data_IF_615271861086
#
_entry.id   IF_615271861086
#
_cell.length_a   1.000
_cell.length_b   1.000
_cell.length_c   1.000
_cell.angle_alpha   90.00
_cell.angle_beta   90.00
_cell.angle_gamma   90.00
#
_symmetry.space_group_name_H-M   'P 1'
#
loop_
_entity.id
_entity.type
_entity.pdbx_description
1 polymer ?
#
# COMPACT_ATOMS: atom_id res chain seq x y z
N UNK A 1 34.83 23.44 3.39
CA UNK A 1 34.02 22.06 4.10
C UNK A 1 32.96 22.82 5.33
N UNK A 2 32.34 24.49 5.29
CA UNK A 2 31.86 24.73 5.73
C UNK A 2 30.06 24.33 4.97
N UNK A 3 30.23 24.46 3.62
CA UNK A 3 29.06 23.81 2.90
C UNK A 3 28.04 22.57 3.29
N UNK A 4 29.48 22.04 3.26
CA UNK A 4 29.19 19.93 4.13
C UNK A 4 28.92 20.26 5.29
N UNK A 5 29.18 21.07 6.46
CA UNK A 5 28.60 20.96 7.36
C UNK A 5 27.18 21.48 7.47
N UNK A 6 27.52 22.69 6.96
CA UNK A 6 25.61 23.47 6.13
C UNK A 6 25.29 22.37 6.00
N UNK A 7 24.94 21.52 4.87
CA UNK A 7 24.61 20.68 4.57
C UNK A 7 23.91 19.62 5.08
N UNK A 8 24.73 19.52 6.08
CA UNK A 8 24.58 17.80 6.88
C UNK A 8 23.19 18.62 8.29
N UNK A 9 23.80 19.89 8.67
CA UNK A 9 22.81 20.52 9.36
C UNK A 9 21.47 20.22 8.90
N UNK A 10 21.47 20.83 7.94
CA UNK A 10 20.07 21.26 6.78
C UNK A 10 19.49 19.75 6.39
N UNK A 11 19.91 18.56 6.41
CA UNK A 11 19.57 17.75 6.52
C UNK A 11 18.60 16.87 7.79
N UNK A 12 19.69 16.94 8.78
CA UNK A 12 19.13 17.00 10.02
C UNK A 12 18.03 17.40 10.42
N UNK A 13 17.67 19.09 10.06
CA UNK A 13 16.71 19.81 10.87
C UNK A 13 15.82 19.08 9.65
N UNK A 14 15.22 19.01 8.96
CA UNK A 14 14.24 18.33 7.31
C UNK A 14 14.13 16.95 7.80
N UNK A 15 15.51 15.75 7.63
CA UNK A 15 14.87 14.61 8.36
C UNK A 15 14.64 13.93 9.24
N UNK A 16 15.07 14.19 10.47
CA UNK A 16 15.28 14.12 11.58
C UNK A 16 16.84 13.44 12.11
N UNK A 17 17.52 13.51 12.80
CA UNK A 17 18.49 13.07 13.14
C UNK A 17 18.76 11.77 13.13
N UNK A 18 17.42 10.24 13.54
CA UNK A 18 17.17 9.01 13.24
C UNK A 18 17.83 8.81 12.16
N UNK A 19 16.93 9.75 11.21
CA UNK A 19 16.95 9.19 9.56
C UNK A 19 18.69 9.25 9.19
N UNK A 20 19.06 10.34 9.52
CA UNK A 20 20.48 10.40 8.98
C UNK A 20 21.49 9.52 9.67
N UNK A 21 21.23 9.37 11.01
CA UNK A 21 21.86 7.99 11.70
C UNK A 21 21.91 7.12 11.02
N UNK A 22 20.36 6.50 10.66
CA UNK A 22 20.21 5.24 10.05
C UNK A 22 20.79 5.36 8.45
N UNK A 23 21.22 6.28 7.98
CA UNK A 23 21.11 6.42 6.63
C UNK A 23 23.24 5.78 6.65
N UNK A 24 23.77 6.46 7.63
CA UNK A 24 25.33 6.23 7.67
C UNK A 24 25.56 4.79 8.61
N UNK A 25 24.53 4.40 8.99
CA UNK A 25 24.65 2.93 9.44
C UNK A 25 24.79 2.17 8.26
N UNK A 26 23.89 2.53 7.20
CA UNK A 26 24.33 1.34 6.34
C UNK A 26 25.30 1.33 5.28
N UNK A 27 26.44 1.61 6.02
CA UNK A 27 27.58 1.68 5.50
C UNK A 27 28.63 1.11 6.34
N UNK A 28 29.62 -0.23 5.75
CA UNK A 28 30.86 -0.59 6.91
C UNK A 28 31.85 0.34 7.52
N UNK A 29 31.59 1.63 6.67
CA UNK A 29 32.93 2.33 7.41
C UNK A 29 32.15 3.97 8.11
N UNK A 30 30.62 3.80 9.08
CA UNK A 30 30.11 4.60 9.48
C UNK A 30 31.15 5.41 10.55
N UNK A 31 31.81 4.27 11.19
CA UNK A 31 32.37 5.29 12.04
C UNK A 31 33.26 6.35 11.71
N UNK A 32 34.25 6.08 10.70
CA UNK A 32 34.80 7.32 10.23
C UNK A 32 33.89 8.60 9.10
N UNK A 33 32.99 8.04 9.30
CA UNK A 33 31.38 9.23 9.05
C UNK A 33 31.53 10.01 9.73
N UNK A 34 31.03 9.41 11.40
CA UNK A 34 31.52 10.27 12.80
C UNK A 34 32.33 11.11 12.88
N UNK A 35 33.24 10.08 12.74
CA UNK A 35 34.66 11.13 12.80
C UNK A 35 35.11 12.09 12.16
N UNK A 36 34.47 12.04 10.64
CA UNK A 36 34.38 12.95 9.86
C UNK A 36 33.52 14.60 10.39
N UNK A 37 32.11 14.15 10.76
CA UNK A 37 31.29 15.18 11.14
C UNK A 37 32.54 15.70 12.71
N UNK A 38 33.15 15.23 13.58
CA UNK A 38 33.85 15.74 14.74
C UNK A 38 35.40 16.44 13.45
N UNK A 39 35.38 16.02 13.13
CA UNK A 39 36.86 16.89 12.10
C UNK A 39 36.40 18.07 11.61
N UNK A 40 34.73 18.12 10.94
CA UNK A 40 34.57 19.45 10.45
C UNK A 40 34.24 20.95 11.38
N UNK A 41 33.96 20.20 12.94
CA UNK A 41 34.19 20.91 13.84
C UNK A 41 35.68 21.61 14.16
N UNK A 42 36.78 21.33 14.26
CA UNK A 42 38.28 21.62 14.10
C UNK A 42 38.90 22.19 12.26
N UNK A 43 38.13 21.59 11.41
CA UNK A 43 39.16 21.73 10.50
C UNK A 43 39.35 23.23 10.54
N UNK A 44 40.76 23.86 10.07
CA UNK A 44 41.12 25.26 10.01
C UNK A 44 41.42 25.56 11.29
N UNK A 45 40.99 25.04 12.69
CA UNK A 45 41.55 25.37 13.83
C UNK A 45 43.22 24.40 14.63
N UNK A 46 42.72 23.36 14.48
CA UNK A 46 43.85 22.84 14.43
C UNK A 46 44.77 21.73 13.58
N UNK A 47 45.81 21.62 13.39
CA UNK A 47 46.32 20.72 12.40
C UNK A 47 46.50 19.60 12.23
N UNK A 48 46.77 18.48 11.06
CA UNK A 48 46.89 17.39 11.31
C UNK A 48 46.85 16.08 12.32
N UNK A 49 48.18 16.59 12.80
CA UNK A 49 48.38 15.46 14.28
C UNK A 49 47.73 15.82 15.38
N UNK A 50 47.20 17.00 15.51
CA UNK A 50 46.59 17.55 16.75
C UNK A 50 45.03 17.07 16.64
N UNK A 51 44.07 16.84 14.69
CA UNK A 51 43.24 16.06 14.45
C UNK A 51 43.43 15.02 14.68
N UNK A 52 44.46 14.17 14.15
CA UNK A 52 44.61 12.94 13.99
C UNK A 52 44.54 12.03 15.84
N UNK A 53 45.20 12.57 16.98
CA UNK A 53 45.71 12.05 17.74
C UNK A 53 43.92 12.47 18.71
N UNK A 54 43.29 13.46 18.51
CA UNK A 54 41.90 13.87 19.21
C UNK A 54 40.80 13.22 18.53
N UNK A 55 40.77 12.52 17.24
CA UNK A 55 40.00 11.79 16.68
C UNK A 55 40.30 10.11 17.17
N UNK A 56 41.29 10.16 17.34
CA UNK A 56 41.40 8.55 17.77
C UNK A 56 41.69 7.88 16.33
N UNK A 57 42.28 8.12 15.40
CA UNK A 57 42.15 7.71 14.36
C UNK A 57 43.72 7.04 13.87
N UNK A 58 44.30 6.08 13.65
CA UNK A 58 45.55 5.11 13.26
C UNK A 58 46.32 5.71 12.09
N UNK A 59 45.39 6.08 10.94
CA UNK A 59 45.98 6.68 10.16
C UNK A 59 46.09 7.93 9.65
N UNK A 60 47.07 8.94 9.84
CA UNK A 60 46.92 10.17 9.47
C UNK A 60 46.81 10.59 8.11
N UNK A 61 46.76 9.83 7.27
CA UNK A 61 46.54 10.08 5.40
C UNK A 61 45.20 9.95 5.59
N UNK A 62 44.33 9.38 6.41
CA UNK A 62 42.95 9.33 6.19
C UNK A 62 42.32 11.36 6.84
N UNK A 63 42.96 11.73 7.23
CA UNK A 63 42.29 13.42 7.84
C UNK A 63 43.18 13.95 6.56
N UNK A 64 44.49 13.85 6.13
CA UNK A 64 44.86 14.38 5.07
C UNK A 64 44.31 14.35 3.85
N UNK A 65 42.94 13.36 2.96
CA UNK A 65 42.54 13.35 2.40
C UNK A 65 41.06 13.90 2.61
N UNK A 66 40.78 13.97 4.23
CA UNK A 66 39.77 14.70 4.47
C UNK A 66 39.65 16.21 4.06
N UNK A 67 41.01 16.59 4.47
CA UNK A 67 41.41 18.24 4.29
C UNK A 67 40.83 18.44 2.65
N UNK A 68 42.12 17.36 2.01
CA UNK A 68 41.46 17.36 0.26
C UNK A 68 40.41 17.17 -0.43
N UNK A 69 39.21 17.10 0.88
CA UNK A 69 37.75 17.35 0.27
C UNK A 69 37.28 16.00 -0.05
N UNK A 70 38.29 14.64 0.67
CA UNK A 70 37.28 13.51 -0.11
C UNK A 70 36.90 13.25 1.37
N UNK A 71 35.27 13.56 1.51
CA UNK A 71 34.46 12.71 2.59
C UNK A 71 34.04 10.97 2.67
N UNK A 72 33.92 10.56 3.26
CA UNK A 72 33.54 9.01 3.84
C UNK A 72 32.53 9.07 3.22
N UNK A 73 32.22 7.29 2.51
CA UNK A 73 31.31 7.18 1.60
C UNK A 73 29.34 7.75 2.15
N UNK A 74 29.31 7.32 3.64
CA UNK A 74 28.33 7.96 4.51
C UNK A 74 28.03 8.97 4.41
N UNK A 75 28.91 9.94 4.44
CA UNK A 75 28.63 11.55 3.99
C UNK A 75 28.35 11.73 2.56
N UNK A 76 29.67 11.35 1.70
CA UNK A 76 29.12 10.96 0.52
C UNK A 76 27.65 10.55 0.12
N UNK A 77 26.81 9.88 0.43
CA UNK A 77 25.67 9.68 0.54
C UNK A 77 24.53 10.49 0.51
N UNK A 78 24.76 11.03 1.94
CA UNK A 78 23.87 12.65 2.19
C UNK A 78 24.12 13.43 1.77
N UNK A 79 25.39 13.83 1.41
CA UNK A 79 25.56 14.81 0.11
C UNK A 79 24.73 14.54 -1.45
N UNK A 80 24.59 13.61 -1.61
CA UNK A 80 23.91 12.85 -3.14
C UNK A 80 22.53 13.17 -2.38
N UNK A 81 21.81 12.75 -1.51
CA UNK A 81 20.41 13.17 -0.70
C UNK A 81 20.45 14.84 -0.72
N UNK A 82 21.09 15.51 -0.36
CA UNK A 82 20.92 16.74 -1.13
C UNK A 82 20.91 17.35 -1.89
N UNK A 83 22.02 16.95 -3.03
CA UNK A 83 22.64 17.62 -4.28
C UNK A 83 21.43 17.21 -5.19
N UNK A 84 20.62 15.80 -5.17
CA UNK A 84 19.66 15.26 -5.32
C UNK A 84 17.70 15.82 -5.33
N UNK A 85 18.27 16.43 -4.81
CA UNK A 85 16.60 17.16 -3.99
C UNK A 85 15.52 15.74 -3.10
N UNK A 86 16.72 14.47 -3.03
CA UNK A 86 15.88 13.50 -2.66
C UNK A 86 14.85 13.81 -1.44
N UNK A 87 15.77 14.71 -0.55
CA UNK A 87 15.25 15.09 0.72
C UNK A 87 13.87 16.14 0.51
N UNK A 88 13.57 16.61 -0.73
CA UNK A 88 12.63 17.41 -0.70
C UNK A 88 10.83 16.95 -1.35
N UNK A 89 11.35 15.22 -1.62
CA UNK A 89 10.32 14.80 -2.39
C UNK A 89 8.99 14.99 -0.79
N UNK A 90 7.86 15.29 -1.66
CA UNK A 90 6.87 15.15 -0.48
C UNK A 90 6.19 13.95 -0.03
N UNK A 91 5.62 13.96 0.95
CA UNK A 91 5.24 12.54 1.96
C UNK A 91 4.59 12.01 1.40
N UNK A 92 3.71 13.12 0.07
CA UNK A 92 2.61 12.01 -0.55
C UNK A 92 3.58 10.68 -1.32
N UNK A 93 4.16 11.76 -2.27
CA UNK A 93 4.92 10.81 -3.41
C UNK A 93 5.91 9.92 -2.69
N UNK A 94 6.48 10.43 -1.38
CA UNK A 94 7.34 9.08 -0.70
C UNK A 94 5.96 7.94 -0.03
N UNK A 95 4.98 7.82 -0.12
CA UNK A 95 3.54 7.29 0.84
C UNK A 95 3.72 6.34 -0.63
N UNK A 96 3.63 7.28 -1.73
CA UNK A 96 2.84 6.04 -3.00
C UNK A 96 4.16 5.25 -3.11
N UNK A 97 5.67 5.59 -3.25
CA UNK A 97 6.75 4.55 -3.81
C UNK A 97 6.69 3.48 -2.15
N UNK A 98 6.42 4.01 -1.37
CA UNK A 98 6.33 3.09 -0.44
C UNK A 98 5.39 1.77 -0.17
N UNK A 99 3.82 2.39 -0.86
CA UNK A 99 3.08 1.52 -1.13
C UNK A 99 3.51 0.38 -1.96
N UNK A 100 4.18 0.55 -3.26
CA UNK A 100 4.51 -0.18 -4.31
C UNK A 100 5.83 -0.95 -3.46
N UNK A 101 6.67 -0.25 -2.92
CA UNK A 101 7.77 -1.11 -2.37
C UNK A 101 7.14 -2.25 -1.25
N UNK A 102 5.91 -2.15 -0.72
CA UNK A 102 5.54 -3.01 -0.03
C UNK A 102 4.53 -4.07 -0.70
N UNK A 103 4.11 -3.46 -1.88
CA UNK A 103 3.68 -4.55 -2.50
C UNK A 103 4.51 -5.55 -3.98
N UNK A 104 4.26 -5.16 -4.88
CA UNK A 104 5.12 -5.73 -5.98
C UNK A 104 6.53 -4.98 -6.52
N UNK A 105 6.95 -4.49 -5.56
CA UNK A 105 8.19 -3.66 -5.72
C UNK A 105 9.08 -3.74 -4.60
N UNK A 106 10.00 -3.50 -3.94
CA UNK A 106 10.88 -3.41 -2.72
C UNK A 106 12.02 -2.62 -3.35
N UNK A 107 13.31 -2.81 -1.78
CA UNK A 107 14.74 -2.81 -1.91
C UNK A 107 15.65 -3.55 -2.42
N UNK A 108 16.57 -3.53 -3.16
CA UNK A 108 17.37 -4.93 -2.88
C UNK A 108 18.84 -4.76 -1.40
N UNK A 109 18.57 -5.85 -0.99
CA UNK A 109 18.92 -6.30 0.16
C UNK A 109 20.38 -5.56 0.24
N UNK A 110 21.39 -5.31 -0.91
CA UNK A 110 22.57 -3.96 -0.34
C UNK A 110 22.26 -3.09 -1.03
N UNK A 111 20.92 -2.68 -0.90
CA UNK A 111 20.17 -0.92 -0.57
C UNK A 111 21.04 -0.34 -2.59
N UNK A 112 21.61 -1.14 -3.46
CA UNK A 112 21.98 -0.41 -4.53
C UNK A 112 20.79 0.04 -5.61
N UNK A 113 19.33 -0.45 -5.47
CA UNK A 113 18.12 0.01 -6.17
C UNK A 113 16.80 -0.39 -5.71
N UNK A 114 16.22 0.83 -6.08
CA UNK A 114 14.69 -0.05 -6.00
C UNK A 114 13.92 -0.41 -7.13
N UNK A 115 12.93 -1.09 -7.08
CA UNK A 115 12.38 -1.89 -8.17
C UNK A 115 10.85 -2.01 -7.87
N UNK A 116 10.17 -2.23 -9.20
CA UNK A 116 8.52 -2.48 -8.93
C UNK A 116 8.11 -3.20 -10.05
N UNK A 117 7.76 -4.37 -10.14
CA UNK A 117 7.28 -5.41 -11.45
C UNK A 117 5.90 -4.47 -11.43
N UNK A 118 5.75 -4.76 -13.03
CA UNK A 118 4.26 -4.67 -13.50
C UNK A 118 4.20 -5.19 -15.20
N UNK A 119 2.95 -4.58 -15.55
CA UNK A 119 2.79 -4.36 -17.12
C UNK A 119 3.51 -3.37 -17.35
N UNK A 120 4.10 -3.72 -18.82
CA UNK A 120 4.98 -2.48 -19.10
C UNK A 120 4.37 -1.57 -19.41
N UNK A 121 2.70 -1.03 -19.88
CA UNK A 121 2.41 -0.11 -19.89
C UNK A 121 2.18 1.12 -18.21
N UNK A 122 1.70 0.45 -17.31
CA UNK A 122 1.65 1.09 -16.13
C UNK A 122 2.57 1.15 -15.21
N UNK A 123 4.04 0.32 -15.70
CA UNK A 123 5.39 1.10 -15.57
C UNK A 123 5.73 2.39 -16.26
N UNK A 124 5.35 2.49 -17.67
CA UNK A 124 5.71 4.00 -18.15
C UNK A 124 5.10 5.08 -17.42
N UNK A 125 3.49 4.75 -17.13
CA UNK A 125 2.96 5.72 -16.27
C UNK A 125 3.37 5.90 -15.15
N UNK A 126 4.20 5.25 -14.43
CA UNK A 126 4.68 4.94 -13.11
C UNK A 126 5.97 5.81 -13.22
N UNK A 127 6.73 5.92 -14.26
CA UNK A 127 7.90 6.86 -14.53
C UNK A 127 7.25 8.01 -14.74
N UNK A 128 6.78 8.32 -15.86
CA UNK A 128 5.85 9.66 -16.02
C UNK A 128 5.46 10.15 -14.49
N UNK A 129 5.31 9.70 -13.99
CA UNK A 129 4.51 10.29 -12.77
C UNK A 129 5.84 10.82 -11.80
N UNK A 130 6.81 9.74 -11.67
CA UNK A 130 7.88 9.96 -11.03
C UNK A 130 8.93 11.19 -11.65
N UNK A 131 9.14 11.05 -13.43
CA UNK A 131 9.83 12.07 -13.36
C UNK A 131 9.13 13.67 -13.40
N UNK A 132 7.92 13.52 -13.28
CA UNK A 132 7.20 14.81 -13.00
C UNK A 132 7.20 15.08 -11.42
N UNK A 133 7.45 14.44 -10.58
CA UNK A 133 7.19 14.69 -8.99
C UNK A 133 8.50 14.15 -8.38
N UNK A 134 9.47 14.11 -8.75
CA UNK A 134 10.41 13.34 -7.92
C UNK A 134 11.80 13.76 -9.03
N UNK A 135 12.64 14.80 -9.02
CA UNK A 135 13.71 15.49 -9.60
C UNK A 135 14.93 14.33 -9.72
N UNK A 136 15.83 13.87 -11.36
CA UNK A 136 16.63 13.04 -11.54
C UNK A 136 17.11 11.99 -10.80
N UNK A 137 15.38 11.12 -10.91
CA UNK A 137 15.28 9.74 -10.47
C UNK A 137 16.02 8.95 -11.68
N UNK A 138 16.79 8.26 -12.07
CA UNK A 138 17.95 7.59 -12.91
C UNK A 138 16.56 6.18 -13.05
N UNK A 139 15.75 6.54 -13.92
CA UNK A 139 14.70 5.07 -13.99
C UNK A 139 15.19 4.49 -15.20
N UNK A 140 15.05 3.27 -14.91
CA UNK A 140 15.16 2.07 -16.74
C UNK A 140 13.92 1.35 -16.31
N UNK A 141 13.81 0.75 -17.70
CA UNK A 141 12.34 -0.48 -17.62
C UNK A 141 12.92 -1.49 -18.47
N UNK A 142 13.00 -2.86 -18.31
CA UNK A 142 13.63 -3.68 -18.74
C UNK A 142 12.58 -4.71 -18.72
N UNK A 143 12.50 -6.15 -19.68
CA UNK A 143 11.67 -6.95 -19.33
C UNK A 143 12.08 -8.23 -18.22
N UNK A 144 11.27 -8.88 -17.57
CA UNK A 144 11.58 -9.61 -16.94
C UNK A 144 10.97 -11.07 -17.45
N UNK A 145 11.76 -11.99 -17.78
CA UNK A 145 11.54 -13.11 -18.51
C UNK A 145 11.75 -14.04 -17.29
N UNK A 146 10.88 -14.84 -16.94
CA UNK A 146 10.83 -15.81 -16.15
C UNK A 146 9.53 -16.81 -15.56
N UNK A 147 9.73 -17.76 -16.67
CA UNK A 147 9.11 -19.00 -16.15
C UNK A 147 9.24 -19.54 -14.49
N UNK A 148 7.90 -19.17 -13.45
CA UNK A 148 8.39 -19.94 -12.61
C UNK A 148 7.23 -21.01 -12.32
N UNK A 149 7.69 -21.86 -11.48
CA UNK A 149 6.43 -22.67 -10.74
C UNK A 149 6.17 -22.69 -9.40
N UNK A 150 5.19 -22.11 -8.80
CA UNK A 150 5.31 -22.04 -7.19
C UNK A 150 4.54 -23.88 -7.03
N UNK A 151 5.56 -24.34 -5.72
CA UNK A 151 4.49 -25.30 -5.50
C UNK A 151 3.72 -25.14 -4.16
N UNK A 152 2.80 -25.60 -4.35
CA UNK A 152 2.08 -25.47 -3.11
C UNK A 152 2.31 -26.33 -2.24
N UNK A 153 2.22 -26.40 -0.69
CA UNK A 153 2.08 -27.06 0.78
C UNK A 153 0.97 -28.22 0.31
N UNK A 154 -0.23 -28.23 -0.04
CA UNK A 154 -0.96 -29.23 -0.62
C UNK A 154 -0.02 -30.15 -2.02
N UNK A 155 1.02 -29.97 -2.18
CA UNK A 155 1.40 -30.68 -3.06
C UNK A 155 0.91 -30.32 -4.96
N UNK A 156 0.42 -29.66 -5.25
CA UNK A 156 -0.14 -28.83 -6.55
C UNK A 156 1.23 -28.04 -7.06
N UNK A 157 1.61 -28.01 -8.47
CA UNK A 157 2.14 -27.02 -8.74
C UNK A 157 1.42 -25.87 -9.88
N UNK A 158 1.48 -24.52 -9.68
CA UNK A 158 1.01 -24.23 -10.52
C UNK A 158 2.69 -23.33 -11.13
N UNK A 159 2.07 -23.74 -12.84
CA UNK A 159 3.07 -22.99 -13.51
C UNK A 159 2.94 -21.23 -13.70
N UNK A 160 3.50 -20.34 -13.65
CA UNK A 160 2.98 -19.04 -13.59
C UNK A 160 4.21 -18.44 -15.11
N UNK A 161 3.90 -18.01 -16.14
CA UNK A 161 4.55 -17.67 -17.56
C UNK A 161 4.10 -16.11 -17.50
N UNK A 162 5.69 -15.71 -17.50
CA UNK A 162 5.96 -14.38 -16.99
C UNK A 162 5.91 -13.54 -18.43
N UNK A 163 5.11 -14.25 -19.58
CA UNK A 163 5.30 -13.40 -21.17
C UNK A 163 4.54 -12.08 -21.43
N UNK A 164 4.62 -11.33 -19.91
CA UNK A 164 4.34 -9.86 -20.08
C UNK A 164 4.44 -8.96 -19.26
N UNK A 165 5.71 -9.73 -18.34
CA UNK A 165 6.39 -8.98 -17.11
C UNK A 165 7.10 -8.10 -17.49
N UNK A 166 7.47 -6.85 -16.52
CA UNK A 166 8.56 -6.09 -16.79
C UNK A 166 8.64 -5.19 -15.50
N UNK A 167 9.78 -5.10 -15.16
CA UNK A 167 10.86 -4.44 -13.97
C UNK A 167 11.13 -2.79 -14.39
N UNK A 168 10.69 -1.84 -13.43
CA UNK A 168 11.21 -0.64 -13.28
C UNK A 168 12.40 -0.22 -12.36
N UNK A 169 13.38 -0.17 -12.45
CA UNK A 169 14.73 -0.19 -11.82
C UNK A 169 14.71 1.34 -11.63
N UNK A 170 15.19 1.48 -10.26
CA UNK A 170 15.48 2.79 -9.82
C UNK A 170 16.98 2.68 -9.29
N UNK A 171 18.07 2.49 -10.12
CA UNK A 171 19.55 2.17 -9.84
C UNK A 171 20.29 3.46 -8.84
N UNK A 172 19.95 3.68 -8.09
CA UNK A 172 20.24 4.64 -7.31
C UNK A 172 20.69 4.27 -5.82
N UNK A 173 21.98 4.17 -5.31
CA UNK A 173 21.80 3.92 -3.71
C UNK A 173 21.79 4.62 -2.67
N UNK A 174 22.24 5.82 -2.93
CA UNK A 174 21.81 7.02 -1.63
C UNK A 174 20.35 7.10 -2.08
N UNK A 175 19.12 7.16 -2.95
CA UNK A 175 18.31 7.50 -3.17
C UNK A 175 17.25 5.82 -1.98
N UNK A 176 17.88 4.72 -2.44
CA UNK A 176 17.61 3.37 -1.94
C UNK A 176 17.78 3.43 -0.04
N UNK A 177 18.76 4.01 0.34
CA UNK A 177 19.33 4.36 1.58
C UNK A 177 18.65 5.22 2.17
N UNK A 178 18.07 5.98 1.66
CA UNK A 178 16.94 7.31 2.00
C UNK A 178 15.87 6.69 2.42
N UNK A 179 15.01 5.65 1.17
CA UNK A 179 13.95 4.85 1.56
C UNK A 179 14.07 3.77 2.61
N UNK A 180 14.97 3.08 2.96
CA UNK A 180 15.06 2.52 3.91
C UNK A 180 15.11 3.25 5.61
N UNK A 181 16.49 3.94 5.65
CA UNK A 181 16.04 4.56 6.43
C UNK A 181 14.52 5.40 6.78
N UNK A 182 14.13 5.86 6.27
CA UNK A 182 12.33 6.14 6.45
C UNK A 182 11.74 4.77 6.47
N UNK A 183 12.27 3.35 6.16
CA UNK A 183 11.27 2.51 6.77
C UNK A 183 11.13 1.59 5.91
N UNK A 184 11.10 1.37 4.91
CA UNK A 184 10.90 0.48 3.65
C UNK A 184 11.47 -0.71 3.75
N UNK A 185 11.33 -1.84 3.99
CA UNK A 185 11.85 -3.12 4.25
C UNK A 185 13.10 -3.42 2.69
N UNK A 186 14.01 -3.88 2.93
CA UNK A 186 15.02 -4.43 1.87
C UNK A 186 15.30 -5.83 1.84
N UNK A 187 15.11 -6.37 0.38
CA UNK A 187 15.55 -7.38 0.16
C UNK A 187 14.00 -8.37 0.40
N UNK A 188 13.99 -9.61 1.09
CA UNK A 188 12.46 -10.16 0.70
C UNK A 188 11.48 -10.05 2.05
N UNK A 189 10.33 -9.34 1.56
CA UNK A 189 9.61 -8.93 2.78
C UNK A 189 8.65 -10.23 3.24
N UNK A 190 9.12 -11.27 2.93
CA UNK A 190 8.55 -13.01 3.14
C UNK A 190 9.45 -13.09 4.41
N UNK A 191 10.32 -13.02 4.47
CA UNK A 191 11.74 -13.56 5.32
C UNK A 191 12.15 -12.42 6.28
N UNK A 192 11.14 -11.57 7.12
CA UNK A 192 11.26 -10.22 7.93
C UNK A 192 10.08 -10.07 8.31
N UNK A 193 10.14 -9.40 9.69
CA UNK A 193 8.86 -8.56 9.95
C UNK A 193 8.99 -7.11 9.17
N UNK A 194 7.54 -7.24 8.85
CA UNK A 194 7.29 -5.84 7.68
C UNK A 194 6.38 -4.67 8.79
N UNK A 195 6.38 -3.74 8.99
CA UNK A 195 5.89 -3.12 9.89
C UNK A 195 5.63 -1.10 8.66
N UNK A 196 4.31 -0.60 8.50
CA UNK A 196 3.35 0.51 8.07
C UNK A 196 4.64 1.60 8.93
N UNK A 197 5.58 2.22 8.22
CA UNK A 197 6.42 3.33 9.01
C UNK A 197 5.18 4.31 9.55
N UNK A 198 5.41 4.67 10.99
CA UNK A 198 5.12 5.89 11.55
C UNK A 198 4.19 6.87 11.16
N UNK A 199 5.21 7.02 10.38
CA UNK A 199 4.97 8.77 9.73
C UNK A 199 3.71 8.19 8.52
N UNK A 200 3.63 7.05 7.91
CA UNK A 200 2.24 6.80 7.00
C UNK A 200 1.64 6.14 7.66
N UNK A 201 0.99 5.48 8.67
CA UNK A 201 0.28 5.48 9.77
C UNK A 201 -0.16 6.45 10.40
N UNK A 202 0.34 7.09 10.64
CA UNK A 202 -0.04 8.62 11.42
C UNK A 202 0.16 9.84 10.80
N UNK A 203 -0.13 9.33 9.18
CA UNK A 203 0.53 10.54 8.25
C UNK A 203 -1.26 10.90 8.18
N UNK A 204 -1.35 12.60 7.60
CA UNK A 204 -2.40 12.84 6.90
C UNK A 204 -3.39 11.73 5.74
N UNK A 205 -4.51 12.37 5.62
CA UNK A 205 -5.08 11.32 4.69
C UNK A 205 -5.12 11.03 3.42
N UNK A 206 -3.96 12.59 2.90
CA UNK A 206 -3.31 12.42 1.36
C UNK A 206 -2.32 11.31 1.51
N UNK A 207 -1.44 11.07 2.64
CA UNK A 207 -0.41 10.10 2.68
C UNK A 207 -0.82 8.84 2.58
N UNK A 208 -2.20 8.63 3.89
CA UNK A 208 -2.62 7.12 3.73
C UNK A 208 -3.14 7.18 2.30
N UNK A 209 -3.77 7.61 1.86
CA UNK A 209 -3.79 7.50 0.43
C UNK A 209 -3.00 7.07 -0.45
N UNK A 210 -1.75 7.84 -0.62
CA UNK A 210 -0.79 7.35 -1.43
C UNK A 210 -0.45 6.46 -1.39
N UNK A 211 -0.04 5.39 -0.07
CA UNK A 211 0.55 4.35 0.29
C UNK A 211 -0.46 3.31 0.04
N UNK A 212 -2.16 3.40 0.41
CA UNK A 212 -2.78 2.44 -0.17
C UNK A 212 -3.42 2.50 -1.50
N UNK A 213 -2.98 3.44 -2.21
CA UNK A 213 -3.60 2.98 -3.92
C UNK A 213 -2.73 2.55 -4.62
N UNK A 214 -1.58 2.47 -4.11
CA UNK A 214 0.31 2.33 -4.69
C UNK A 214 0.12 0.99 -4.15
N UNK A 215 -0.24 0.30 -3.07
CA UNK A 215 -0.03 -0.88 -2.26
C UNK A 215 -1.29 -1.79 -3.41
N UNK A 216 -2.31 -1.44 -3.00
CA UNK A 216 -3.43 -1.82 -3.93
C UNK A 216 -3.34 -2.21 -5.38
N UNK A 217 -2.63 -1.08 -6.27
CA UNK A 217 -2.48 -1.27 -7.42
C UNK A 217 -1.85 -2.55 -7.90
N UNK A 218 -0.74 -3.19 -6.64
CA UNK A 218 -0.02 -4.41 -7.32
C UNK A 218 -0.70 -5.53 -6.66
N UNK A 219 -1.43 -5.41 -5.67
CA UNK A 219 -1.48 -6.51 -4.64
C UNK A 219 -3.20 -6.90 -4.29
N UNK A 220 -4.08 -5.72 -4.75
CA UNK A 220 -5.34 -5.86 -4.75
C UNK A 220 -5.83 -6.88 -5.92
N UNK A 221 -6.95 -7.62 -5.43
CA UNK A 221 -7.88 -8.44 -6.48
C UNK A 221 -8.25 -7.14 -7.16
N UNK A 222 -8.51 -7.50 -8.59
CA UNK A 222 -9.47 -6.55 -9.57
C UNK A 222 -10.74 -7.60 -9.03
N UNK A 223 -11.26 -5.97 -9.19
CA UNK A 223 -13.14 -5.79 -9.10
C UNK A 223 -13.60 -7.34 -10.04
N UNK A 224 -14.68 -8.08 -9.65
CA UNK A 224 -15.49 -8.73 -9.95
C UNK A 224 -16.62 -8.47 -10.20
N UNK A 225 -17.80 -8.06 -11.29
CA UNK A 225 -19.17 -8.47 -11.44
C UNK A 225 -19.42 -9.16 -12.09
N UNK A 226 -20.08 -10.09 -12.08
CA UNK A 226 -20.66 -11.09 -13.03
C UNK A 226 -22.41 -11.60 -12.66
N UNK A 227 -23.09 -12.31 -13.36
CA UNK A 227 -24.15 -12.70 -13.47
C UNK A 227 -24.53 -13.84 -12.71
N UNK A 228 -24.96 -14.25 -11.62
CA UNK A 228 -25.25 -15.26 -10.55
C UNK A 228 -26.76 -15.76 -11.30
N UNK A 229 -26.46 -17.13 -12.45
CA UNK A 229 -27.30 -18.09 -12.62
C UNK A 229 -28.15 -18.08 -11.55
N UNK A 230 -27.81 -19.27 -10.40
CA UNK A 230 -28.43 -19.69 -9.77
C UNK A 230 -29.58 -18.70 -8.94
N UNK A 231 -28.82 -17.33 -8.70
CA UNK A 231 -29.60 -16.09 -8.25
C UNK A 231 -30.97 -15.09 -9.03
N UNK A 232 -30.32 -15.57 -10.52
CA UNK A 232 -30.53 -14.78 -11.25
C UNK A 232 -30.87 -13.12 -10.80
N UNK A 233 -29.38 -13.01 -10.67
CA UNK A 233 -29.47 -11.54 -10.55
C UNK A 233 -27.72 -11.03 -10.25
N UNK A 234 -26.91 -9.87 -10.73
CA UNK A 234 -25.78 -9.53 -11.14
C UNK A 234 -25.18 -9.24 -9.37
N UNK A 235 -23.99 -9.92 -9.30
CA UNK A 235 -23.49 -9.99 -7.77
C UNK A 235 -21.87 -8.99 -7.85
N UNK A 236 -21.77 -8.42 -7.07
CA UNK A 236 -20.97 -7.79 -6.70
C UNK A 236 -19.90 -8.62 -6.12
N UNK A 237 -18.49 -9.07 -6.60
CA UNK A 237 -17.79 -10.01 -5.52
C UNK A 237 -17.15 -8.87 -4.44
N UNK A 238 -16.52 -10.19 -3.16
CA UNK A 238 -15.96 -9.17 -2.58
C UNK A 238 -14.35 -9.09 -2.50
N UNK A 239 -13.71 -8.09 -2.55
CA UNK A 239 -12.44 -7.70 -3.11
C UNK A 239 -11.60 -7.93 -1.68
N UNK A 240 -10.36 -9.12 -1.95
CA UNK A 240 -9.81 -9.49 -1.23
C UNK A 240 -8.41 -9.16 -1.50
N UNK A 241 -7.52 -8.39 -0.03
CA UNK A 241 -6.36 -8.27 -0.19
C UNK A 241 -5.70 -8.65 1.07
N UNK A 242 -4.55 -9.87 0.23
CA UNK A 242 -4.12 -10.59 1.77
C UNK A 242 -2.58 -11.38 0.93
N UNK A 243 -1.50 -11.17 1.48
CA UNK A 243 0.19 -11.38 1.88
C UNK A 243 0.68 -12.58 2.34
N UNK A 244 1.59 -12.64 2.10
CA UNK A 244 2.57 -14.13 2.44
C UNK A 244 3.53 -14.15 3.37
N UNK A 245 3.87 -14.71 4.32
CA UNK A 245 5.17 -14.55 5.18
C UNK A 245 5.54 -15.88 5.83
N UNK A 246 7.08 -16.21 6.15
CA UNK A 246 7.22 -17.78 6.43
C UNK A 246 6.58 -18.11 7.84
N UNK A 247 6.45 -19.01 8.50
CA UNK A 247 6.01 -18.99 9.37
C UNK A 247 6.34 -18.29 10.97
N UNK A 248 7.42 -18.08 11.29
CA UNK A 248 8.58 -17.16 12.18
C UNK A 248 7.88 -15.54 11.97
N UNK A 249 7.07 -15.33 10.92
CA UNK A 249 6.55 -13.92 10.90
C UNK A 249 5.16 -13.36 10.49
N UNK A 250 4.59 -14.77 10.61
CA UNK A 250 3.02 -15.05 10.24
C UNK A 250 1.97 -14.15 11.09
N UNK A 251 2.31 -13.79 12.51
CA UNK A 251 1.77 -13.18 13.37
C UNK A 251 1.81 -11.58 13.13
N UNK A 252 3.28 -10.73 12.44
CA UNK A 252 3.63 -10.01 11.98
C UNK A 252 2.82 -8.96 10.88
N UNK A 253 2.76 -10.79 9.78
CA UNK A 253 1.52 -10.39 8.64
C UNK A 253 0.37 -10.15 9.23
N UNK A 254 -0.05 -10.86 10.25
CA UNK A 254 -1.49 -10.27 10.51
C UNK A 254 -1.45 -8.98 11.42
N UNK A 255 -0.84 -8.81 11.98
CA UNK A 255 -0.81 -6.96 12.21
C UNK A 255 -0.70 -6.05 11.51
N UNK A 256 0.11 -6.48 10.22
CA UNK A 256 0.41 -5.80 8.99
C UNK A 256 -0.82 -5.35 8.36
N UNK A 257 -1.74 -6.60 8.37
CA UNK A 257 -3.32 -6.80 7.60
C UNK A 257 -4.14 -5.73 8.33
N UNK A 258 -3.99 -5.96 9.69
CA UNK A 258 -5.07 -5.12 10.63
C UNK A 258 -4.29 -3.72 10.67
N UNK A 259 -3.47 -3.43 10.36
CA UNK A 259 -2.76 -1.63 10.23
C UNK A 259 -3.58 -1.07 8.96
N UNK A 260 -3.91 -2.30 7.83
CA UNK A 260 -4.20 -1.70 6.79
C UNK A 260 -6.00 -1.49 6.55
N UNK A 261 -6.06 -2.43 7.55
CA UNK A 261 -7.76 -2.13 7.82
C UNK A 261 -8.04 -1.04 8.59
N UNK A 262 -7.30 -0.76 9.64
CA UNK A 262 -7.33 0.30 10.32
C UNK A 262 -7.28 1.89 9.61
N UNK A 263 -6.37 1.31 8.63
CA UNK A 263 -6.26 3.02 7.42
C UNK A 263 -7.36 2.89 6.86
N UNK A 264 -7.84 1.88 6.27
CA UNK A 264 -9.23 1.67 5.58
C UNK A 264 -10.29 2.29 6.17
N UNK A 265 -10.62 2.00 7.78
CA UNK A 265 -11.67 2.53 8.56
C UNK A 265 -11.58 3.66 8.52
N UNK A 266 -10.66 4.50 8.74
CA UNK A 266 -10.64 5.63 8.71
C UNK A 266 -11.14 6.58 7.42
N UNK A 267 -11.63 6.15 6.17
CA UNK A 267 -12.40 6.71 5.02
C UNK A 267 -13.31 5.67 4.76
N UNK A 268 -13.99 5.13 6.35
CA UNK A 268 -15.28 4.70 6.54
C UNK A 268 -15.82 3.75 5.56
N UNK A 269 -14.43 2.86 5.26
CA UNK A 269 -14.36 1.13 4.21
C UNK A 269 -14.36 0.24 5.25
N UNK A 270 -15.47 -0.54 4.94
CA UNK A 270 -15.71 -1.69 5.83
C UNK A 270 -14.60 -2.56 5.38
N UNK A 271 -14.34 -3.49 6.33
CA UNK A 271 -13.93 -5.01 5.65
C UNK A 271 -14.01 -6.00 6.64
N UNK A 272 -13.74 -7.17 6.50
CA UNK A 272 -14.00 -8.58 7.46
C UNK A 272 -12.71 -8.21 8.39
N UNK A 273 -12.74 -8.98 9.06
CA UNK A 273 -11.62 -9.60 9.90
C UNK A 273 -10.66 -10.11 8.98
N UNK A 274 -9.27 -9.77 9.50
CA UNK A 274 -8.59 -10.82 9.00
C UNK A 274 -8.36 -12.15 9.15
N UNK A 275 -8.59 -13.38 8.40
CA UNK A 275 -8.41 -14.66 8.51
C UNK A 275 -6.96 -15.33 9.44
N UNK A 276 -7.01 -16.21 9.92
CA UNK A 276 -5.94 -17.44 11.00
C UNK A 276 -5.24 -17.37 9.60
N UNK A 277 -4.08 -17.43 9.90
CA UNK A 277 -2.80 -17.79 8.60
C UNK A 277 -2.70 -18.87 8.25
N UNK A 278 -3.02 -19.28 6.91
CA UNK A 278 -3.08 -20.94 6.34
C UNK A 278 -1.95 -21.46 5.82
N UNK A 279 -1.59 -22.39 5.36
CA UNK A 279 -0.27 -22.96 4.69
C UNK A 279 -0.83 -22.83 3.00
N UNK A 280 0.42 -22.14 2.55
CA UNK A 280 0.45 -21.29 1.42
C UNK A 280 1.53 -22.41 0.35
N UNK A 281 2.61 -21.94 0.14
CA UNK A 281 3.59 -22.35 -0.58
C UNK A 281 4.47 -23.06 -0.04
N UNK A 282 5.47 -24.03 -0.95
CA UNK A 282 6.79 -24.18 -0.31
C UNK A 282 7.69 -23.20 -1.11
N UNK A 283 8.43 -22.94 -0.84
CA UNK A 283 9.59 -21.84 -1.44
C UNK A 283 10.46 -22.47 -1.98
N UNK A 284 11.05 -22.81 -3.55
CA UNK A 284 12.15 -23.10 -3.48
C UNK A 284 13.41 -23.55 -3.40
N UNK A 285 13.68 -22.18 -3.21
CA UNK A 285 15.17 -21.88 -2.94
C UNK A 285 15.84 -22.37 -2.09
N UNK A 286 14.82 -22.11 -0.46
CA UNK A 286 15.02 -22.75 0.75
C UNK A 286 14.57 -23.83 1.41
N UNK A 287 13.21 -24.12 0.57
CA UNK A 287 11.93 -25.48 1.28
C UNK A 287 11.25 -25.09 2.66
N UNK A 288 11.48 -23.62 2.81
CA UNK A 288 10.66 -23.25 3.91
C UNK A 288 9.08 -22.74 3.77
N UNK A 289 8.28 -23.27 4.49
CA UNK A 289 6.53 -22.77 4.07
C UNK A 289 6.36 -21.76 4.45
N UNK A 290 5.75 -21.07 2.99
CA UNK A 290 4.72 -19.74 3.70
C UNK A 290 3.06 -20.00 4.05
N UNK A 291 2.93 -19.05 5.06
CA UNK A 291 1.82 -19.00 5.57
C UNK A 291 0.55 -17.72 4.83
N UNK A 292 -0.09 -17.67 4.51
CA UNK A 292 -0.97 -16.49 3.75
C UNK A 292 -2.68 -16.13 4.52
N UNK A 293 -2.65 -15.53 4.96
CA UNK A 293 -3.27 -14.40 5.22
C UNK A 293 -4.21 -13.24 4.52
N UNK A 294 -5.45 -13.35 4.84
CA UNK A 294 -6.05 -11.99 3.70
C UNK A 294 -7.51 -11.37 4.99
N UNK A 295 -7.84 -10.34 4.12
CA UNK A 295 -9.15 -9.41 4.33
C UNK A 295 -9.87 -9.79 3.65
N UNK A 296 -11.17 -9.26 3.54
CA UNK A 296 -12.29 -9.48 2.13
C UNK A 296 -12.67 -7.47 2.68
N UNK A 297 -13.14 -6.68 2.09
CA UNK A 297 -13.31 -5.41 1.64
C UNK A 297 -15.19 -5.52 1.23
N UNK A 298 -15.71 -5.21 1.97
CA UNK A 298 -17.13 -5.73 2.15
C UNK A 298 -17.89 -5.72 1.00
N UNK A 299 -18.99 -6.13 0.52
CA UNK A 299 -19.48 -6.03 -0.92
C UNK A 299 -20.96 -5.11 -0.75
N UNK A 300 -20.72 -4.47 0.46
CA UNK A 300 -22.23 -3.47 0.21
C UNK A 300 -22.44 -2.81 -0.74
N UNK A 301 -23.08 -1.99 -1.59
CA UNK A 301 -23.21 -1.77 -3.04
C UNK A 301 -22.75 0.13 -2.31
N UNK A 302 -23.10 0.66 -0.89
CA UNK A 302 -22.44 2.00 -0.48
C UNK A 302 -20.97 1.65 0.07
N UNK A 303 -20.68 0.61 0.39
CA UNK A 303 -19.18 0.25 0.31
C UNK A 303 -17.97 0.31 -0.69
N UNK A 304 -19.02 0.03 -1.74
CA UNK A 304 -18.25 0.05 -2.51
C UNK A 304 -17.91 1.04 -3.43
N UNK A 305 -18.98 1.91 -3.44
CA UNK A 305 -18.50 3.63 -3.89
C UNK A 305 -17.78 4.28 -3.10
N UNK A 306 -18.06 4.06 -1.52
CA UNK A 306 -17.24 4.95 -0.70
C UNK A 306 -15.25 4.31 -1.08
N UNK A 307 -15.52 3.20 -1.74
CA UNK A 307 -13.82 2.33 -1.34
C UNK A 307 -13.34 3.26 -3.01
N UNK A 308 -14.56 3.25 -4.09
CA UNK A 308 -13.98 4.04 -4.88
C UNK A 308 -13.54 5.43 -5.22
N UNK A 309 -14.23 6.06 -4.28
CA UNK A 309 -14.38 7.44 -4.30
C UNK A 309 -12.89 8.00 -3.75
N UNK A 310 -12.26 6.97 -2.27
CA UNK A 310 -10.98 6.55 -2.14
C UNK A 310 -10.01 5.88 -2.85
N UNK A 311 -9.94 4.58 -3.56
CA UNK A 311 -9.08 4.25 -4.52
C UNK A 311 -9.32 4.47 -5.75
N UNK A 312 -8.41 5.04 -6.72
CA UNK A 312 -8.46 5.33 -8.01
C UNK A 312 -7.36 4.63 -8.92
N UNK A 313 -6.91 3.60 -8.94
CA UNK A 313 -6.19 2.74 -9.30
C UNK A 313 -5.31 3.67 -10.44
N UNK A 314 -4.70 4.74 -9.96
CA UNK A 314 -3.84 5.74 -11.50
C UNK A 314 -2.77 5.73 -12.39
N UNK A 315 -2.46 3.97 -12.57
CA UNK A 315 -1.62 3.54 -13.34
C UNK A 315 -2.33 2.39 -13.40
N UNK A 316 -3.36 1.43 -12.77
CA UNK A 316 -3.66 0.26 -13.29
C UNK A 316 -4.95 0.44 -14.46
N UNK A 317 -4.92 0.33 -15.66
CA UNK A 317 -5.92 0.46 -16.11
C UNK A 317 -7.12 -0.69 -16.33
N UNK A 318 -6.60 -1.99 -15.47
CA UNK A 318 -7.64 -3.17 -15.62
C UNK A 318 -8.70 -2.79 -14.63
N UNK A 319 -7.50 -2.78 -13.51
CA UNK A 319 -8.22 -2.29 -12.24
C UNK A 319 -9.29 -1.39 -12.13
N UNK A 320 -9.01 0.08 -12.61
CA UNK A 320 -9.55 1.42 -13.18
C UNK A 320 -11.07 0.71 -14.10
N UNK A 321 -10.80 -0.10 -14.84
CA UNK A 321 -12.62 -0.23 -15.62
C UNK A 321 -13.12 -1.70 -14.16
N UNK A 322 -12.57 -2.22 -14.01
CA UNK A 322 -13.32 -2.91 -12.92
C UNK A 322 -13.77 -2.51 -12.10
N UNK A 323 -13.49 -1.48 -11.39
CA UNK A 323 -13.83 -0.82 -10.25
C UNK A 323 -15.34 0.05 -10.75
N UNK A 324 -14.92 0.91 -12.01
CA UNK A 324 -15.85 1.19 -12.68
C UNK A 324 -17.31 0.76 -12.91
N UNK A 325 -17.10 -0.51 -13.38
CA UNK A 325 -18.42 -1.52 -14.03
C UNK A 325 -19.20 -1.99 -12.46
N UNK A 326 -18.27 -2.03 -11.32
CA UNK A 326 -18.59 -2.24 -9.75
C UNK A 326 -19.51 -1.31 -9.55
N UNK A 327 -19.12 -0.04 -9.30
CA UNK A 327 -19.70 1.21 -8.96
C UNK A 327 -20.90 1.60 -9.72
N UNK A 328 -21.23 1.29 -10.83
CA UNK A 328 -22.53 0.87 -11.88
C UNK A 328 -23.37 0.49 -11.42
N UNK A 329 -22.54 -0.94 -10.87
CA UNK A 329 -24.04 -1.63 -10.82
C UNK A 329 -24.26 -1.29 -9.31
N UNK A 330 -23.46 -0.68 -8.10
CA UNK A 330 -24.00 -1.09 -7.33
C UNK A 330 -24.80 0.59 -7.36
N UNK A 331 -24.64 1.64 -7.81
CA UNK A 331 -25.19 2.51 -8.01
C UNK A 331 -26.85 2.09 -8.82
N UNK A 332 -26.89 0.85 -9.37
CA UNK A 332 -28.07 0.03 -10.03
C UNK A 332 -28.86 -0.39 -8.70
N UNK A 333 -28.08 -0.92 -8.04
CA UNK A 333 -28.56 -1.80 -6.54
C UNK A 333 -29.31 -0.82 -5.89
N UNK A 334 -28.78 0.29 -5.65
CA UNK A 334 -28.91 1.32 -4.27
C UNK A 334 -30.09 1.76 -5.06
N UNK A 335 -30.55 2.52 -6.14
CA UNK A 335 -31.57 2.65 -7.12
C UNK A 335 -33.09 2.00 -6.75
N UNK A 336 -32.58 0.56 -7.14
CA UNK A 336 -33.44 -0.57 -6.99
C UNK A 336 -34.02 -0.57 -5.34
N UNK A 337 -33.23 -0.61 -4.55
CA UNK A 337 -33.56 -0.34 -3.33
C UNK A 337 -34.74 0.74 -2.96
N UNK A 338 -34.28 2.18 -3.23
CA UNK A 338 -35.18 3.03 -3.04
C UNK A 338 -36.60 2.63 -4.10
N UNK A 339 -36.30 2.77 -4.77
CA UNK A 339 -37.72 1.99 -5.57
C UNK A 339 -38.66 1.43 -4.54
N UNK A 340 -38.06 -0.07 -4.43
CA UNK A 340 -38.61 -1.16 -3.50
C UNK A 340 -39.33 0.01 -2.25
N UNK A 341 -38.33 1.05 -1.69
CA UNK A 341 -39.06 1.38 -0.33
C UNK A 341 -40.29 2.24 -0.92
N UNK A 342 -39.91 3.07 -1.73
CA UNK A 342 -41.34 4.01 -2.16
C UNK A 342 -42.42 3.08 -2.56
N UNK A 343 -41.99 2.10 -3.38
CA UNK A 343 -43.22 1.20 -3.03
C UNK A 343 -43.81 0.19 -2.14
N UNK A 344 -43.15 0.27 -1.18
CA UNK A 344 -43.41 -0.48 0.48
C UNK A 344 -44.17 0.48 0.69
N UNK A 345 -43.59 2.01 1.10
CA UNK A 345 -44.23 2.93 1.92
C UNK A 345 -45.78 3.16 1.13
N UNK A 346 -46.19 2.97 -0.10
CA UNK A 346 -47.70 3.73 -0.50
C UNK A 346 -48.19 2.22 -0.73
N UNK A 347 -47.69 0.80 -0.48
CA UNK A 347 -48.08 0.14 -0.52
C UNK A 347 -49.06 -0.35 1.13
N UNK A 348 -48.31 0.59 2.13
CA UNK A 348 -48.73 0.28 3.78
C UNK A 348 -49.81 1.73 3.53
N UNK A 349 -49.69 2.62 2.54
CA UNK A 349 -51.04 3.59 3.22
C UNK A 349 -52.30 3.22 2.22
N UNK A 350 -51.50 2.59 1.22
CA UNK A 350 -53.11 1.90 0.15
C UNK A 350 -53.84 0.92 1.05
N UNK A 351 -52.84 0.00 1.99
CA UNK A 351 -53.32 -1.41 3.24
C UNK A 351 -54.09 -0.43 4.17
N UNK A 352 -53.52 0.21 4.76
CA UNK A 352 -54.14 1.08 5.97
C UNK A 352 -55.72 1.66 5.26
N UNK A 353 -55.59 2.04 4.09
CA UNK A 353 -57.07 2.90 3.49
C UNK A 353 -57.96 1.65 2.99
N UNK A 354 -57.70 0.23 3.02
CA UNK A 354 -58.96 -0.62 3.18
C UNK A 354 -58.38 -1.45 1.73
N UNK A 355 -57.65 -1.14 0.92
CA UNK A 355 -57.08 -1.53 -0.39
C UNK A 355 -56.55 -3.37 -0.39
N UNK A 356 -57.32 -4.18 -0.86
CA UNK A 356 -56.90 -5.49 -1.11
C UNK A 356 -55.59 -5.67 -1.30
N UNK A 357 -54.77 -6.62 -1.39
CA UNK A 357 -53.40 -7.04 -1.46
C UNK A 357 -53.50 -6.66 -3.21
N UNK A 358 -54.47 -7.36 -3.76
CA UNK A 358 -54.61 -7.58 -4.97
C UNK A 358 -54.56 -6.32 -5.77
N UNK A 359 -55.16 -5.72 -5.60
CA UNK A 359 -55.71 -3.78 -5.82
C UNK A 359 -54.04 -3.40 -6.02
N UNK A 360 -53.35 -3.65 -4.74
CA UNK A 360 -52.10 -3.17 -4.62
C UNK A 360 -51.59 -3.62 -5.55
N UNK A 361 -51.17 -4.94 -5.50
CA UNK A 361 -49.78 -5.37 -6.37
C UNK A 361 -50.47 -5.08 -7.91
N UNK A 362 -51.13 -4.41 -8.20
CA UNK A 362 -51.38 -3.86 -9.75
C UNK A 362 -51.20 -2.31 -10.07
N UNK A 363 -51.90 -2.14 -8.75
CA UNK A 363 -51.15 -0.41 -9.04
C UNK A 363 -50.03 -0.04 -8.89
N UNK A 364 -49.38 -1.17 -7.75
CA UNK A 364 -47.78 -0.32 -7.91
C UNK A 364 -46.73 -1.66 -8.79
N UNK A 365 -47.52 -1.99 -9.04
CA UNK A 365 -46.46 -3.15 -10.25
C UNK A 365 -45.96 -4.15 -9.67
N UNK A 366 -46.05 -4.90 -8.43
CA UNK A 366 -45.26 -5.97 -7.69
C UNK A 366 -46.23 -6.98 -8.33
N UNK A 367 -45.19 -8.08 -7.74
CA UNK A 367 -45.86 -9.65 -7.73
C UNK A 367 -47.14 -9.60 -6.58
N UNK A 368 -48.23 -10.70 -6.67
CA UNK A 368 -48.84 -10.37 -4.93
C UNK A 368 -48.37 -10.81 -3.91
N UNK A 369 -47.43 -11.78 -4.37
CA UNK A 369 -46.53 -12.32 -3.38
C UNK A 369 -45.74 -11.82 -2.59
N UNK A 370 -45.20 -10.63 -3.21
CA UNK A 370 -44.47 -9.34 -2.63
C UNK A 370 -45.34 -8.89 -2.09
N UNK A 371 -46.05 -7.83 -2.24
CA UNK A 371 -47.45 -7.11 -1.79
C UNK A 371 -48.14 -7.94 -0.36
N UNK A 372 -48.35 -9.12 -0.17
CA UNK A 372 -48.92 -10.11 0.61
C UNK A 372 -47.12 -10.19 1.87
N UNK A 373 -45.83 -10.40 1.49
CA UNK A 373 -45.10 -10.64 2.02
C UNK A 373 -44.76 -9.52 2.97
N UNK A 374 -44.78 -7.84 2.40
CA UNK A 374 -44.87 -6.79 2.87
C UNK A 374 -45.92 -6.52 3.62
N UNK A 375 -47.07 -6.37 3.33
CA UNK A 375 -48.16 -5.95 4.47
C UNK A 375 -48.85 -7.15 5.41
N UNK A 376 -48.75 -8.16 5.21
CA UNK A 376 -49.51 -9.66 6.11
C UNK A 376 -48.40 -9.96 6.84
N UNK A 377 -47.57 -11.17 6.29
CA UNK A 377 -46.47 -11.64 6.80
C UNK A 377 -45.16 -10.86 7.45
N UNK A 378 -45.30 -9.47 7.05
CA UNK A 378 -43.87 -8.65 7.03
C UNK A 378 -42.57 -9.22 6.96
N UNK A 379 -42.64 -10.01 6.28
CA UNK A 379 -41.49 -11.10 5.33
C UNK A 379 -40.35 -10.29 4.71
N UNK A 380 -39.25 -10.17 4.48
CA UNK A 380 -38.76 -9.88 2.91
C UNK A 380 -39.03 -8.17 2.87
N UNK A 381 -38.77 -7.61 3.72
CA UNK A 381 -39.10 -6.41 3.69
C UNK A 381 -37.89 -5.18 3.21
N UNK A 382 -38.12 -4.22 2.59
CA UNK A 382 -36.76 -3.55 2.01
C UNK A 382 -35.74 -3.20 2.48
N UNK A 383 -34.73 -3.57 2.13
CA UNK A 383 -33.59 -4.02 2.63
C UNK A 383 -33.09 -3.39 3.55
N UNK A 384 -33.47 -1.35 3.24
CA UNK A 384 -33.17 -0.02 3.98
C UNK A 384 -33.68 -0.09 4.59
N UNK A 385 -34.77 -0.58 5.33
CA UNK A 385 -35.62 -0.56 6.32
C UNK A 385 -35.07 -1.16 7.66
N UNK A 386 -34.56 -2.55 7.10
CA UNK A 386 -33.54 -3.37 8.10
C UNK A 386 -32.62 -2.83 8.94
N UNK A 387 -31.26 -2.61 8.27
CA UNK A 387 -30.26 -1.45 8.37
C UNK A 387 -30.65 -0.41 9.70
N UNK A 388 -31.74 0.34 9.43
CA UNK A 388 -31.66 0.97 10.57
C UNK A 388 -32.32 1.18 11.93
N UNK A 389 -32.80 -0.18 11.97
CA UNK A 389 -33.26 -1.02 12.94
C UNK A 389 -32.18 -1.87 13.79
N UNK A 390 -31.42 -2.38 13.25
CA UNK A 390 -29.69 -3.01 13.74
C UNK A 390 -29.00 -1.93 13.74
N UNK A 391 -28.83 -0.61 13.74
CA UNK A 391 -27.76 0.50 14.22
C UNK A 391 -28.35 1.27 15.19
N UNK A 392 -29.84 1.15 15.44
CA UNK A 392 -30.30 1.74 16.67
C UNK A 392 -30.30 0.52 17.83
N UNK A 393 -30.50 -0.87 17.68
CA UNK A 393 -30.28 -2.01 18.75
C UNK A 393 -29.07 -2.69 18.82
N UNK A 394 -27.57 -2.03 18.05
CA UNK A 394 -26.25 -2.51 18.94
C UNK A 394 -25.66 -1.24 19.11
N UNK A 395 -26.22 -0.64 19.18
CA UNK A 395 -25.57 1.27 19.90
C UNK A 395 -26.15 1.06 21.51
N UNK A 396 -26.80 -0.05 21.51
CA UNK A 396 -26.54 0.05 23.97
C UNK A 396 -25.51 -0.82 24.14
#
# INVERSE_FOLDING_TARGET
MDKIKDIIKELKDLLGKEVIDKIMGTHKDYYYGIKFLEFLGWHGKLDIKEITHKLDIANPRLIEFWYRRYPPRPIITLLNIYFKNYHKISKKNLAYLFGWGFGDGGLRKDLSSYFICGKKQDLLQIEGHFNNNIPSLPVTIEENFGNSSVYQANGKIKHISSNDSWILWIKDSSFSKLLYALGLPKGEKVLQPTNIPHWIKQGDKQVKKGFLNALFEGELQTHRVHFNVKRNKIDICPITFGLSKIEKYKEDLVNFLEDIRDMLQEFQINSTSVENPKLSNIRKRDGLITYSTRFYISISALNTIRFSEFIDFPFNQEKRIAIQKAVEEARRKIKNMELQITKYKKALELFHNGRSIYKISKELDIRWHTANNWLITKKHLPVLLSKNLSEVSNGV
#
